data_IF_190203093451
#
_entry.id   IF_190203093451
#
_cell.length_a   1.000
_cell.length_b   1.000
_cell.length_c   1.000
_cell.angle_alpha   90.00
_cell.angle_beta   90.00
_cell.angle_gamma   90.00
#
_symmetry.space_group_name_H-M   'P 1'
#
loop_
_entity.id
_entity.type
_entity.pdbx_description
1 polymer ?
#
# COMPACT_ATOMS: atom_id res chain seq x y z
N UNK A 1 -24.87 -24.99 37.28
CA UNK A 1 -25.78 -23.91 36.22
C UNK A 1 -25.03 -24.19 34.22
N UNK A 2 -25.14 -24.89 34.11
CA UNK A 2 -24.35 -25.23 32.41
C UNK A 2 -25.53 -24.06 31.46
N UNK A 3 -24.51 -22.67 31.20
CA UNK A 3 -25.24 -21.89 30.38
C UNK A 3 -25.00 -22.30 29.13
N UNK A 4 -26.19 -22.15 28.48
CA UNK A 4 -26.34 -22.41 26.74
C UNK A 4 -25.61 -22.00 26.34
N UNK A 5 -24.97 -21.93 25.16
CA UNK A 5 -24.16 -21.27 24.53
C UNK A 5 -25.09 -20.58 23.32
N UNK A 6 -25.14 -19.20 23.63
CA UNK A 6 -26.04 -18.39 22.92
C UNK A 6 -25.65 -18.40 21.60
N UNK A 7 -26.18 -18.55 20.80
CA UNK A 7 -26.17 -18.23 19.25
C UNK A 7 -25.09 -17.27 18.78
N UNK A 8 -24.42 -17.14 18.36
CA UNK A 8 -23.12 -16.08 17.94
C UNK A 8 -23.71 -15.56 16.74
N UNK A 9 -24.95 -15.01 16.07
CA UNK A 9 -25.64 -15.06 14.93
C UNK A 9 -24.92 -13.12 14.77
N UNK A 10 -23.76 -13.06 13.86
CA UNK A 10 -23.27 -11.89 12.99
C UNK A 10 -24.45 -11.46 12.08
N UNK A 11 -25.26 -10.77 12.41
CA UNK A 11 -26.77 -10.29 11.72
C UNK A 11 -26.39 -8.77 10.60
N UNK A 12 -25.09 -8.19 11.04
CA UNK A 12 -24.86 -6.93 10.52
C UNK A 12 -24.19 -6.93 9.19
N UNK A 13 -23.77 -7.69 8.42
CA UNK A 13 -23.21 -8.17 7.20
C UNK A 13 -22.67 -9.99 7.22
N UNK A 14 -23.41 -10.53 5.93
CA UNK A 14 -22.75 -11.59 5.53
C UNK A 14 -21.21 -11.89 5.75
N UNK A 15 -20.35 -11.13 5.41
CA UNK A 15 -18.87 -11.30 5.55
C UNK A 15 -18.45 -10.07 6.31
N UNK A 16 -17.54 -10.47 6.95
CA UNK A 16 -16.39 -9.86 8.07
C UNK A 16 -15.77 -8.64 7.18
N UNK A 17 -15.56 -7.86 7.56
CA UNK A 17 -14.93 -6.14 7.25
C UNK A 17 -13.29 -7.16 6.56
N UNK A 18 -13.23 -6.71 5.23
CA UNK A 18 -11.83 -7.04 4.65
C UNK A 18 -10.63 -5.70 5.02
N UNK A 19 -10.12 -5.57 6.24
CA UNK A 19 -9.22 -4.45 6.23
C UNK A 19 -8.30 -4.52 6.57
N UNK A 20 -7.21 -5.68 6.66
CA UNK A 20 -6.13 -5.52 6.97
C UNK A 20 -5.36 -6.42 5.78
N UNK A 21 -3.85 -5.82 5.09
CA UNK A 21 -3.49 -6.32 4.40
C UNK A 21 -2.24 -8.08 4.97
N UNK A 22 -1.97 -7.52 6.17
CA UNK A 22 -1.54 -8.81 7.28
C UNK A 22 -2.57 -9.99 7.28
N UNK A 23 -3.54 -9.73 7.63
CA UNK A 23 -4.39 -10.87 7.46
C UNK A 23 -4.99 -11.84 6.27
N UNK A 24 -4.59 -12.88 6.56
CA UNK A 24 -4.90 -14.30 5.25
C UNK A 24 -5.78 -14.98 5.49
N UNK A 25 -6.20 -16.03 4.62
CA UNK A 25 -7.04 -16.90 4.01
C UNK A 25 -6.07 -17.89 3.89
N UNK A 26 -6.32 -19.26 4.18
CA UNK A 26 -6.22 -20.41 3.28
C UNK A 26 -6.80 -20.86 2.42
N UNK A 27 -6.41 -20.88 0.91
CA UNK A 27 -6.95 -21.67 -0.10
C UNK A 27 -6.31 -23.11 -0.37
N UNK A 28 -7.49 -23.84 -1.10
CA UNK A 28 -7.45 -25.05 -0.99
C UNK A 28 -6.09 -25.48 -2.02
N UNK A 29 -5.65 -26.04 -1.79
CA UNK A 29 -4.36 -26.53 -3.20
C UNK A 29 -5.57 -27.69 -4.42
N UNK A 30 -6.55 -28.20 -3.56
CA UNK A 30 -6.99 -29.34 -4.31
C UNK A 30 -8.90 -29.25 -3.72
N UNK A 31 -9.96 -27.79 -4.82
CA UNK A 31 -10.92 -27.77 -4.56
C UNK A 31 -11.97 -28.77 -5.83
N UNK A 32 -12.38 -29.87 -5.33
CA UNK A 32 -13.01 -30.74 -6.31
C UNK A 32 -14.44 -30.48 -5.99
N UNK A 33 -15.24 -30.41 -7.02
CA UNK A 33 -16.69 -30.01 -6.93
C UNK A 33 -17.26 -31.44 -7.67
N UNK A 34 -18.88 -31.88 -7.06
CA UNK A 34 -19.59 -32.72 -7.45
C UNK A 34 -18.57 -33.77 -7.16
N UNK A 35 -19.58 -35.66 -7.76
CA UNK A 35 -19.13 -36.37 -7.97
C UNK A 35 -17.80 -36.47 -8.92
N UNK A 36 -17.33 -37.27 -8.29
CA UNK A 36 -15.47 -37.30 -8.92
C UNK A 36 -15.32 -38.99 -8.51
N UNK A 37 -14.89 -39.10 -10.46
CA UNK A 37 -15.02 -40.27 -10.48
C UNK A 37 -13.80 -41.11 -9.91
N UNK A 38 -13.81 -42.63 -8.93
CA UNK A 38 -12.30 -43.28 -8.47
C UNK A 38 -11.59 -43.48 -9.57
N UNK A 39 -11.15 -43.47 -10.43
CA UNK A 39 -10.40 -43.26 -11.35
C UNK A 39 -9.50 -41.79 -11.48
N UNK A 40 -9.91 -40.42 -11.49
CA UNK A 40 -9.61 -39.18 -11.03
C UNK A 40 -8.22 -39.37 -10.82
N UNK A 41 -7.01 -38.81 -10.96
CA UNK A 41 -5.51 -38.52 -11.02
C UNK A 41 -5.49 -37.08 -11.59
N UNK A 42 -5.23 -36.66 -10.12
CA UNK A 42 -4.65 -35.38 -10.19
C UNK A 42 -2.98 -34.82 -11.30
N UNK A 43 -2.01 -36.15 -11.42
CA UNK A 43 -1.22 -36.29 -12.22
C UNK A 43 -1.58 -36.10 -13.71
N UNK A 44 -2.81 -36.26 -14.13
CA UNK A 44 -2.95 -36.33 -15.96
C UNK A 44 -2.94 -34.62 -16.19
N UNK A 45 -2.77 -33.58 -15.17
CA UNK A 45 -3.69 -32.17 -15.41
C UNK A 45 -1.94 -31.66 -15.30
N UNK A 46 -1.83 -30.07 -15.18
CA UNK A 46 -0.56 -29.71 -15.12
C UNK A 46 -0.61 -29.15 -13.77
N UNK A 47 1.09 -29.54 -13.21
CA UNK A 47 0.77 -29.26 -11.76
C UNK A 47 2.11 -28.24 -11.92
N UNK A 48 2.41 -27.02 -11.10
CA UNK A 48 3.82 -26.31 -11.12
C UNK A 48 4.36 -26.66 -10.30
N UNK A 49 5.83 -26.76 -11.14
CA UNK A 49 7.01 -27.28 -10.38
C UNK A 49 7.83 -26.33 -9.88
N UNK A 50 7.75 -24.44 -10.53
CA UNK A 50 8.12 -23.55 -10.52
C UNK A 50 7.72 -22.39 -10.92
N UNK A 51 8.04 -21.41 -9.76
CA UNK A 51 7.48 -19.99 -10.51
C UNK A 51 8.96 -19.10 -10.23
N UNK A 52 8.74 -18.07 -11.28
CA UNK A 52 9.95 -17.00 -11.05
C UNK A 52 9.39 -15.49 -11.62
N UNK A 53 9.88 -15.02 -10.93
CA UNK A 53 9.14 -13.43 -10.94
C UNK A 53 10.24 -12.56 -11.64
N UNK A 54 11.21 -12.65 -11.78
CA UNK A 54 12.48 -12.18 -12.73
C UNK A 54 12.31 -10.74 -11.55
N UNK A 55 12.51 -10.59 -10.28
CA UNK A 55 12.40 -9.51 -9.61
C UNK A 55 13.74 -9.10 -8.39
N UNK A 56 14.42 -9.36 -9.47
CA UNK A 56 15.45 -9.02 -8.74
C UNK A 56 16.29 -7.36 -8.91
N UNK A 57 16.73 -6.64 -8.41
CA UNK A 57 16.73 -5.09 -8.35
C UNK A 57 17.47 -5.09 -9.69
N UNK A 58 17.92 -5.48 -10.52
CA UNK A 58 18.53 -5.58 -11.87
C UNK A 58 17.47 -6.20 -12.91
N UNK A 59 17.16 -6.62 -12.81
CA UNK A 59 15.74 -7.34 -13.65
C UNK A 59 14.89 -6.20 -13.92
N UNK A 60 14.27 -6.27 -15.36
CA UNK A 60 13.95 -5.78 -16.15
C UNK A 60 12.47 -5.55 -15.31
N UNK A 61 11.41 -6.12 -14.60
CA UNK A 61 10.63 -5.73 -13.56
C UNK A 61 10.76 -5.22 -13.06
N UNK A 62 11.43 -4.62 -12.24
CA UNK A 62 11.73 -3.86 -11.42
C UNK A 62 12.34 -2.41 -11.73
N UNK A 63 13.33 -2.23 -12.94
CA UNK A 63 13.93 -1.44 -13.42
C UNK A 63 12.25 -0.83 -14.51
N UNK A 64 11.89 -1.09 -15.16
CA UNK A 64 10.95 -0.77 -15.57
C UNK A 64 9.43 -0.13 -14.82
N UNK A 65 9.11 -0.59 -13.93
CA UNK A 65 8.14 -0.39 -13.22
C UNK A 65 8.54 0.59 -11.48
N UNK A 66 10.41 1.50 -11.68
CA UNK A 66 11.00 2.18 -11.13
C UNK A 66 10.39 1.64 -9.70
N UNK A 67 11.09 0.47 -9.42
CA UNK A 67 11.31 -0.27 -7.87
C UNK A 67 12.17 -0.95 -7.67
N UNK A 68 13.13 -0.77 -8.26
CA UNK A 68 14.62 -0.85 -7.78
C UNK A 68 15.38 -0.37 -7.16
N UNK A 69 14.81 0.61 -6.52
CA UNK A 69 15.36 1.53 -5.46
C UNK A 69 14.83 1.22 -4.57
N UNK A 70 14.00 0.28 -3.81
CA UNK A 70 13.24 -0.39 -2.72
C UNK A 70 14.11 -1.33 -2.13
N UNK A 71 14.28 -1.14 -0.83
CA UNK A 71 15.51 -2.52 -0.49
C UNK A 71 14.75 -3.64 -0.15
N UNK A 72 14.07 -4.45 -1.09
CA UNK A 72 12.75 -5.55 -0.40
C UNK A 72 13.46 -6.60 -1.50
N UNK A 73 13.71 -7.80 -1.43
CA UNK A 73 13.86 -9.09 -1.99
C UNK A 73 12.61 -9.26 -3.15
N UNK A 74 11.39 -8.95 -2.69
CA UNK A 74 9.85 -9.49 -2.84
C UNK A 74 9.91 -8.69 -4.24
N UNK A 75 8.95 -9.06 -5.34
CA UNK A 75 8.50 -8.81 -6.45
C UNK A 75 7.71 -6.71 -6.57
N UNK A 76 8.25 -6.11 -6.37
CA UNK A 76 7.47 -4.77 -6.40
C UNK A 76 6.99 -3.82 -7.82
N UNK A 77 5.86 -4.37 -8.15
CA UNK A 77 5.55 -3.74 -9.53
C UNK A 77 4.37 -2.87 -9.12
N UNK A 78 4.15 -1.54 -10.26
CA UNK A 78 3.14 -0.51 -10.15
C UNK A 78 1.85 -1.04 -11.49
N UNK A 79 0.41 -0.50 -10.64
CA UNK A 79 -0.55 -1.02 -11.37
C UNK A 79 -0.84 -0.35 -12.71
N UNK A 80 -1.27 -0.93 -13.43
CA UNK A 80 -1.61 -0.40 -14.86
C UNK A 80 -0.57 -0.70 -15.90
N UNK A 81 0.43 -1.61 -15.45
CA UNK A 81 1.73 -1.43 -16.86
C UNK A 81 2.05 -3.11 -16.33
N UNK A 82 2.41 -3.78 -17.62
CA UNK A 82 2.64 -4.86 -17.99
C UNK A 82 4.16 -5.34 -17.00
N UNK A 83 4.00 -6.77 -16.57
CA UNK A 83 5.04 -7.16 -15.62
C UNK A 83 5.56 -9.02 -16.30
N UNK A 84 6.88 -9.63 -16.57
CA UNK A 84 6.69 -10.61 -16.50
C UNK A 84 6.72 -12.14 -15.84
N UNK A 85 6.12 -12.98 -15.97
CA UNK A 85 6.40 -13.86 -14.81
C UNK A 85 6.94 -15.61 -15.88
N UNK A 86 7.46 -16.06 -15.14
CA UNK A 86 7.67 -17.31 -15.91
C UNK A 86 6.84 -18.67 -14.68
N UNK A 87 6.24 -19.35 -15.50
CA UNK A 87 5.86 -20.75 -14.83
C UNK A 87 6.71 -21.96 -15.05
N UNK A 88 6.63 -22.98 -14.55
CA UNK A 88 7.32 -24.07 -14.94
C UNK A 88 6.30 -25.67 -14.63
N UNK A 89 5.95 -25.94 -15.67
CA UNK A 89 5.19 -27.15 -15.23
C UNK A 89 5.93 -28.81 -14.88
N UNK A 90 5.28 -29.86 -14.66
CA UNK A 90 5.44 -31.01 -14.50
C UNK A 90 5.41 -31.06 -16.00
N UNK A 91 4.69 -30.79 -16.87
CA UNK A 91 5.33 -31.17 -18.76
C UNK A 91 4.29 -30.23 -19.44
N UNK A 92 4.96 -30.06 -21.03
CA UNK A 92 4.66 -28.95 -21.45
C UNK A 92 2.97 -28.47 -21.73
N UNK A 93 2.49 -26.84 -21.88
CA UNK A 93 1.39 -26.82 -21.51
C UNK A 93 1.00 -26.70 -23.05
N UNK A 94 -0.27 -26.89 -23.11
CA UNK A 94 -1.44 -27.01 -24.32
C UNK A 94 -2.71 -26.76 -24.39
N UNK A 95 -2.42 -25.73 -25.24
CA UNK A 95 -3.76 -24.52 -25.04
C UNK A 95 -5.26 -25.02 -25.53
N UNK A 96 -5.10 -26.54 -26.23
CA UNK A 96 -6.26 -26.95 -26.71
C UNK A 96 -6.82 -27.72 -25.31
N UNK A 97 -6.29 -28.53 -24.20
CA UNK A 97 -6.48 -29.53 -23.24
C UNK A 97 -6.30 -28.83 -21.86
N UNK A 98 -5.35 -27.74 -21.64
CA UNK A 98 -5.16 -27.50 -20.38
C UNK A 98 -5.77 -26.03 -20.28
N UNK A 99 -6.03 -25.43 -19.05
CA UNK A 99 -6.87 -24.40 -18.67
C UNK A 99 -6.21 -23.90 -17.26
N UNK A 100 -5.47 -23.20 -17.10
CA UNK A 100 -4.80 -22.67 -16.09
C UNK A 100 -5.40 -21.02 -15.79
N UNK A 101 -4.87 -20.19 -14.75
CA UNK A 101 -4.78 -18.59 -14.07
C UNK A 101 -4.15 -18.33 -13.52
N UNK A 102 -3.52 -17.16 -13.16
CA UNK A 102 -2.91 -16.64 -12.40
C UNK A 102 -4.13 -16.08 -11.28
N UNK A 103 -3.67 -15.88 -9.97
CA UNK A 103 -4.63 -15.57 -8.67
C UNK A 103 -3.98 -14.61 -7.76
N UNK A 104 -4.01 -13.50 -7.68
CA UNK A 104 -3.88 -12.53 -7.13
C UNK A 104 -4.86 -12.55 -5.63
N UNK A 105 -4.21 -12.53 -4.89
CA UNK A 105 -5.17 -12.61 -3.38
C UNK A 105 -4.96 -11.24 -1.73
N UNK A 106 -6.12 -11.10 -1.10
CA UNK A 106 -5.29 -9.87 -0.62
C UNK A 106 -6.48 -10.22 0.55
N UNK A 107 -5.86 -10.03 1.75
CA UNK A 107 -6.74 -10.02 3.40
C UNK A 107 -7.45 -11.67 3.56
N UNK A 108 -8.22 -11.49 4.61
CA UNK A 108 -8.52 -12.89 5.01
C UNK A 108 -10.33 -13.20 4.66
N UNK A 109 -10.67 -12.08 3.81
CA UNK A 109 -11.88 -11.99 3.23
C UNK A 109 -12.57 -11.85 2.05
N UNK A 110 -10.95 -12.51 0.80
CA UNK A 110 -11.15 -12.23 -0.42
C UNK A 110 -12.24 -12.28 -1.11
N UNK A 111 -12.79 -11.37 -1.91
CA UNK A 111 -14.03 -10.99 -2.95
C UNK A 111 -13.68 -10.62 -4.38
N UNK A 112 -14.47 -11.36 -5.33
CA UNK A 112 -14.02 -10.89 -6.80
C UNK A 112 -14.73 -9.55 -6.91
N UNK A 113 -15.99 -9.23 -6.85
CA UNK A 113 -16.43 -7.95 -7.04
C UNK A 113 -15.68 -7.12 -5.99
N UNK A 114 -15.21 -7.24 -4.65
CA UNK A 114 -14.48 -5.81 -4.07
C UNK A 114 -13.06 -5.82 -4.88
N UNK A 115 -12.50 -6.81 -5.75
CA UNK A 115 -11.01 -6.61 -6.11
C UNK A 115 -10.13 -6.99 -5.15
N UNK A 116 -10.42 -7.72 -4.47
CA UNK A 116 -9.79 -8.46 -2.79
C UNK A 116 -9.26 -10.02 -3.37
N UNK A 117 -9.72 -10.15 -4.36
CA UNK A 117 -9.45 -11.90 -5.16
C UNK A 117 -9.07 -11.67 -6.66
N UNK A 118 -8.04 -11.58 -7.35
CA UNK A 118 -8.10 -11.54 -8.73
C UNK A 118 -7.38 -12.85 -9.81
N UNK A 119 -8.79 -13.02 -10.42
CA UNK A 119 -8.56 -13.63 -11.46
C UNK A 119 -7.97 -13.59 -12.55
N UNK A 120 -6.91 -13.67 -13.10
CA UNK A 120 -6.01 -13.13 -14.15
C UNK A 120 -6.05 -13.93 -15.35
N UNK A 121 -7.23 -13.90 -16.07
CA UNK A 121 -7.87 -15.02 -17.28
C UNK A 121 -5.74 -14.28 -18.35
N UNK A 122 -6.06 -15.86 -18.73
CA UNK A 122 -5.10 -16.14 -20.19
C UNK A 122 -5.77 -15.65 -21.51
N UNK A 123 -5.13 -14.60 -21.92
CA UNK A 123 -5.94 -13.63 -22.97
C UNK A 123 -4.76 -14.10 -24.33
N UNK A 124 -5.22 -13.97 -26.02
CA UNK A 124 -4.87 -13.98 -26.61
C UNK A 124 -4.03 -12.42 -26.74
N UNK A 125 -4.94 -11.20 -26.35
CA UNK A 125 -4.08 -9.69 -26.23
C UNK A 125 -4.53 -9.52 -25.15
N UNK A 126 -3.54 -8.23 -24.64
CA UNK A 126 -3.77 -7.71 -23.66
C UNK A 126 -4.75 -6.36 -23.56
N UNK A 127 -5.80 -6.51 -22.72
CA UNK A 127 -6.93 -5.02 -23.14
C UNK A 127 -6.39 -4.26 -22.27
N UNK A 128 -6.54 -2.99 -22.55
CA UNK A 128 -6.63 -1.80 -21.72
C UNK A 128 -7.36 -1.73 -20.70
N UNK A 129 -6.73 -1.03 -19.56
CA UNK A 129 -7.25 -0.91 -17.97
C UNK A 129 -7.75 -2.12 -17.61
N UNK A 130 -7.49 -3.33 -18.31
CA UNK A 130 -8.08 -4.66 -17.85
C UNK A 130 -7.10 -5.57 -17.13
N UNK A 131 -7.51 -6.38 -16.83
CA UNK A 131 -6.17 -7.58 -15.89
C UNK A 131 -6.25 -8.57 -16.92
N UNK A 132 -5.47 -9.11 -17.34
CA UNK A 132 -5.04 -10.74 -18.06
C UNK A 132 -3.61 -10.46 -18.35
N UNK A 133 -3.23 -11.69 -18.81
CA UNK A 133 -2.16 -12.53 -18.91
C UNK A 133 -2.07 -13.07 -20.13
N UNK A 134 -0.88 -12.52 -21.25
CA UNK A 134 -0.62 -12.78 -22.70
C UNK A 134 0.67 -14.34 -22.07
N UNK A 135 0.61 -14.99 -23.21
CA UNK A 135 1.62 -16.32 -23.17
C UNK A 135 2.77 -15.03 -24.44
N UNK A 136 3.71 -15.16 -23.74
CA UNK A 136 4.92 -14.41 -24.75
C UNK A 136 5.60 -15.28 -25.01
N UNK A 137 6.20 -17.10 -24.80
CA UNK A 137 7.17 -17.37 -25.00
C UNK A 137 6.48 -19.04 -24.04
N UNK A 138 6.58 -20.04 -24.75
CA UNK A 138 6.62 -21.93 -24.07
C UNK A 138 7.93 -22.14 -24.59
N UNK A 139 8.45 -22.77 -23.76
CA UNK A 139 9.64 -23.46 -23.77
C UNK A 139 9.76 -24.84 -23.33
N UNK A 140 10.11 -25.76 -23.55
CA UNK A 140 9.61 -26.88 -23.00
C UNK A 140 8.34 -27.10 -21.94
N UNK A 141 8.88 -26.97 -20.76
CA UNK A 141 7.73 -27.38 -19.71
C UNK A 141 7.61 -25.82 -18.97
N UNK A 142 7.88 -24.60 -19.61
CA UNK A 142 8.15 -23.55 -19.03
C UNK A 142 7.55 -22.42 -20.08
N UNK A 143 6.20 -21.73 -19.30
CA UNK A 143 5.64 -20.72 -19.87
C UNK A 143 6.07 -19.65 -19.95
N UNK A 144 6.32 -18.07 -20.14
CA UNK A 144 6.51 -17.02 -20.04
C UNK A 144 5.12 -16.59 -20.39
N UNK A 145 4.64 -15.63 -19.09
CA UNK A 145 3.69 -14.61 -19.17
C UNK A 145 3.69 -13.29 -19.11
N UNK A 146 3.03 -11.99 -20.00
CA UNK A 146 3.06 -10.90 -19.27
C UNK A 146 1.77 -10.56 -19.32
N UNK A 147 1.83 -10.38 -17.85
CA UNK A 147 0.99 -9.81 -16.36
C UNK A 147 0.61 -8.21 -16.59
N UNK A 148 -0.83 -7.93 -17.01
CA UNK A 148 -1.37 -6.37 -17.11
C UNK A 148 -2.40 -6.40 -15.69
N UNK A 149 -2.02 -5.49 -14.74
CA UNK A 149 -3.11 -5.21 -14.10
C UNK A 149 -3.76 -4.20 -14.25
N UNK A 150 -5.47 -3.88 -13.71
CA UNK A 150 -5.56 -2.97 -13.87
C UNK A 150 -4.92 -1.65 -13.35
N UNK A 151 -5.12 -0.26 -14.01
CA UNK A 151 -4.68 0.76 -13.07
C UNK A 151 -5.83 1.20 -11.77
N UNK A 152 -6.60 0.47 -11.75
CA UNK A 152 -7.49 0.97 -10.41
C UNK A 152 -7.16 -0.28 -9.72
N UNK A 153 -6.35 -1.08 -9.41
CA UNK A 153 -6.03 -2.40 -8.77
C UNK A 153 -6.02 -1.40 -7.12
N UNK A 154 -6.37 -2.25 -6.17
CA UNK A 154 -6.00 -1.76 -5.11
C UNK A 154 -4.42 -2.09 -4.83
N UNK A 155 -4.00 -1.12 -3.51
CA UNK A 155 -2.60 -1.10 -3.44
C UNK A 155 -2.20 -1.64 -2.23
N UNK A 156 -1.33 -2.70 -2.39
CA UNK A 156 -1.11 -3.54 -1.28
C UNK A 156 -0.03 -4.40 -1.53
N UNK A 157 0.29 -5.50 -0.54
CA UNK A 157 0.87 -6.91 -0.73
C UNK A 157 -0.38 -7.74 -1.04
N UNK A 158 0.17 -8.27 -2.52
CA UNK A 158 -0.73 -10.03 -2.39
C UNK A 158 0.18 -11.08 -2.45
N UNK A 159 -0.56 -12.21 -2.20
CA UNK A 159 -0.27 -13.45 -2.65
C UNK A 159 -0.60 -13.72 -3.92
N UNK A 160 0.55 -14.52 -4.56
CA UNK A 160 0.43 -15.28 -5.59
C UNK A 160 -0.13 -16.71 -5.63
N UNK A 161 -1.29 -17.31 -6.21
CA UNK A 161 -0.84 -19.03 -7.07
C UNK A 161 -1.79 -18.93 -8.50
N UNK A 162 -0.99 -20.20 -8.50
CA UNK A 162 -1.24 -20.76 -10.48
C UNK A 162 -2.95 -21.93 -9.77
N UNK A 163 -3.86 -21.06 -10.62
CA UNK A 163 -5.27 -22.54 -10.53
C UNK A 163 -5.03 -23.00 -12.23
N UNK A 164 -4.98 -24.08 -11.86
CA UNK A 164 -4.92 -25.14 -12.94
C UNK A 164 -6.46 -25.77 -12.71
N UNK A 165 -7.04 -25.95 -14.06
CA UNK A 165 -9.09 -25.66 -14.24
C UNK A 165 -9.00 -27.11 -14.57
N UNK A 166 -9.46 -28.06 -13.62
CA UNK A 166 -9.94 -29.12 -14.39
C UNK A 166 -11.55 -29.39 -14.43
N UNK A 167 -12.03 -30.73 -15.24
CA UNK A 167 -13.42 -31.22 -15.61
C UNK A 167 -14.26 -31.23 -13.92
N UNK A 168 -13.27 -31.84 -12.53
CA UNK A 168 -13.53 -31.96 -11.64
C UNK A 168 -13.36 -30.62 -10.34
N UNK A 169 -12.96 -29.86 -10.99
CA UNK A 169 -12.66 -28.19 -9.87
C UNK A 169 -11.45 -27.83 -9.87
N UNK A 170 -10.84 -27.17 -8.78
CA UNK A 170 -9.31 -26.79 -9.04
C UNK A 170 -8.06 -27.53 -9.12
N UNK A 171 -6.86 -27.75 -8.94
CA UNK A 171 -5.72 -27.35 -8.57
C UNK A 171 -4.93 -26.40 -8.44
N UNK A 172 -4.64 -26.04 -7.44
CA UNK A 172 -3.75 -24.71 -6.90
C UNK A 172 -2.70 -24.92 -6.14
N UNK A 173 -1.32 -24.39 -6.47
CA UNK A 173 -0.40 -24.09 -5.89
C UNK A 173 -0.45 -23.82 -4.26
N UNK A 174 0.02 -24.45 -3.44
CA UNK A 174 0.43 -24.03 -2.16
C UNK A 174 0.94 -22.59 -2.11
N UNK A 175 0.89 -21.70 -0.49
CA UNK A 175 0.85 -20.80 -0.17
C UNK A 175 2.49 -20.98 -0.03
N UNK A 176 2.73 -19.92 -0.85
CA UNK A 176 4.27 -18.99 -0.83
C UNK A 176 4.78 -17.90 -1.10
N UNK A 177 5.09 -17.66 0.23
CA UNK A 177 5.45 -16.20 1.04
C UNK A 177 6.62 -15.17 -0.11
N UNK A 178 7.15 -16.59 -1.12
CA UNK A 178 8.27 -16.26 -1.86
C UNK A 178 7.73 -15.26 -3.26
N UNK A 179 6.57 -15.32 -3.65
CA UNK A 179 5.92 -15.41 -4.89
C UNK A 179 4.85 -14.24 -4.81
N UNK A 180 4.60 -13.73 -3.14
CA UNK A 180 4.10 -12.65 -2.59
C UNK A 180 4.69 -11.04 -3.25
N UNK A 181 3.92 -10.42 -3.79
CA UNK A 181 4.11 -9.36 -4.83
C UNK A 181 3.42 -8.21 -4.49
N UNK A 182 4.23 -7.30 -4.18
CA UNK A 182 3.39 -5.69 -4.23
C UNK A 182 2.92 -5.28 -5.22
N UNK A 183 1.65 -4.85 -5.16
CA UNK A 183 1.30 -3.78 -6.32
C UNK A 183 1.05 -2.21 -6.04
N UNK A 184 1.34 -1.00 -6.54
CA UNK A 184 2.32 0.32 -6.01
C UNK A 184 1.33 0.79 -7.05
N UNK A 185 0.62 2.28 -6.20
CA UNK A 185 0.54 3.66 -7.55
C UNK A 185 1.13 3.66 -8.71
N UNK A 186 0.86 4.09 -9.51
CA UNK A 186 1.72 3.99 -11.44
C UNK A 186 1.61 5.76 -11.93
N UNK A 187 2.45 6.60 -11.14
CA UNK A 187 2.45 7.86 -11.97
C UNK A 187 3.07 7.79 -13.20
N UNK A 188 3.46 6.66 -13.62
CA UNK A 188 4.24 6.61 -15.57
C UNK A 188 2.69 5.86 -16.01
N UNK A 189 1.61 5.62 -15.47
CA UNK A 189 0.52 4.96 -16.43
C UNK A 189 -0.47 6.16 -16.18
N UNK A 190 -0.95 6.37 -17.72
CA UNK A 190 -1.71 7.78 -18.33
C UNK A 190 -3.33 7.69 -17.70
N UNK A 191 -3.33 5.62 -17.58
CA UNK A 191 -4.81 5.64 -17.23
C UNK A 191 -5.25 5.56 -15.53
N UNK A 192 -3.67 5.55 -14.54
CA UNK A 192 -4.14 6.16 -13.37
C UNK A 192 -3.92 7.58 -12.72
N UNK A 193 -5.14 7.05 -11.93
CA UNK A 193 -5.13 8.54 -10.94
C UNK A 193 -4.17 9.53 -10.75
N UNK A 194 -3.27 8.98 -10.25
CA UNK A 194 -1.75 9.82 -9.99
C UNK A 194 -0.97 10.25 -10.80
N UNK A 195 -1.42 10.02 -12.48
CA UNK A 195 -0.38 10.13 -13.54
C UNK A 195 -0.01 11.51 -13.57
N UNK A 196 1.47 11.33 -13.90
CA UNK A 196 2.07 12.73 -13.64
C UNK A 196 2.91 12.81 -15.15
N UNK A 197 2.67 13.74 -16.11
CA UNK A 197 3.41 13.62 -17.32
C UNK A 197 4.86 14.04 -17.33
N UNK A 198 5.46 14.89 -17.02
CA UNK A 198 7.05 15.11 -16.59
C UNK A 198 7.29 13.92 -15.64
N UNK A 199 9.19 13.93 -16.90
CA UNK A 199 9.51 12.71 -16.06
C UNK A 199 10.86 13.55 -14.37
N UNK A 200 11.24 14.76 -14.66
CA UNK A 200 11.78 15.16 -13.49
C UNK A 200 10.48 15.88 -11.98
N UNK A 201 8.84 15.98 -12.63
CA UNK A 201 8.45 15.68 -11.81
C UNK A 201 8.08 14.57 -11.33
N UNK A 202 8.39 13.63 -12.10
CA UNK A 202 8.11 12.04 -11.46
C UNK A 202 9.49 12.06 -10.38
N UNK A 203 10.33 12.18 -11.05
CA UNK A 203 11.96 11.72 -10.31
C UNK A 203 11.43 12.65 -9.05
N UNK A 204 11.51 14.07 -8.84
CA UNK A 204 11.37 14.77 -7.39
C UNK A 204 10.32 14.62 -6.80
N UNK A 205 9.14 14.22 -6.96
CA UNK A 205 8.03 13.91 -5.98
C UNK A 205 7.59 12.45 -6.05
N UNK A 206 8.11 11.32 -6.47
CA UNK A 206 8.13 9.78 -6.21
C UNK A 206 9.41 9.50 -5.88
N UNK A 207 10.56 9.36 -6.82
CA UNK A 207 11.94 9.15 -6.30
C UNK A 207 12.67 9.64 -5.91
N UNK A 208 12.60 10.69 -5.29
CA UNK A 208 13.66 11.65 -4.55
C UNK A 208 13.25 11.04 -3.23
N UNK A 209 14.51 10.90 -2.09
CA UNK A 209 14.26 10.24 -0.90
C UNK A 209 14.47 11.19 0.09
N UNK A 210 15.34 12.61 -0.48
CA UNK A 210 15.69 13.43 0.28
C UNK A 210 14.76 14.55 -0.22
N UNK A 211 14.19 15.44 0.83
CA UNK A 211 13.77 16.35 0.75
C UNK A 211 14.35 17.68 1.52
N UNK A 212 14.02 19.07 1.40
CA UNK A 212 14.00 20.07 1.93
C UNK A 212 12.62 20.96 2.72
N UNK A 213 12.54 21.09 3.81
CA UNK A 213 11.57 21.18 4.75
C UNK A 213 12.08 22.83 4.87
N UNK A 214 11.13 23.96 4.61
CA UNK A 214 11.34 25.41 5.01
C UNK A 214 11.21 25.83 6.35
N UNK A 215 11.74 26.59 7.14
CA UNK A 215 11.22 27.14 7.94
C UNK A 215 11.72 28.42 8.32
N UNK A 216 11.49 28.91 9.73
CA UNK A 216 12.30 30.51 10.46
C UNK A 216 11.28 31.45 9.94
N UNK A 217 11.43 32.65 9.57
CA UNK A 217 10.43 34.01 9.35
C UNK A 217 10.78 34.19 8.34
N UNK A 218 9.65 34.76 7.44
CA UNK A 218 9.29 34.85 5.91
C UNK A 218 10.87 36.28 5.60
N UNK A 219 11.19 36.93 6.58
CA UNK A 219 12.25 37.71 5.96
C UNK A 219 13.62 36.75 6.44
N UNK A 220 13.58 36.39 7.23
CA UNK A 220 14.79 34.95 7.92
C UNK A 220 14.07 33.41 7.07
N UNK A 221 14.28 33.11 6.22
CA UNK A 221 13.63 31.87 5.55
C UNK A 221 15.24 30.51 5.67
N UNK A 222 14.71 29.80 6.44
CA UNK A 222 15.63 28.86 6.97
C UNK A 222 15.47 27.25 6.33
N UNK A 223 16.35 26.28 5.74
CA UNK A 223 16.31 24.94 5.49
C UNK A 223 16.92 24.06 6.14
N UNK A 224 16.01 22.83 6.19
CA UNK A 224 16.16 21.68 7.20
C UNK A 224 16.15 20.70 6.01
N UNK A 225 17.05 19.56 5.92
CA UNK A 225 17.04 18.19 4.92
C UNK A 225 16.58 17.43 6.27
N UNK A 226 15.82 17.06 5.25
CA UNK A 226 14.63 15.48 5.60
C UNK A 226 14.97 14.31 5.00
N UNK A 227 15.24 13.04 5.63
CA UNK A 227 15.22 12.25 5.28
C UNK A 227 14.00 11.27 4.95
N UNK A 228 13.28 10.96 3.99
CA UNK A 228 12.03 10.67 3.47
C UNK A 228 12.13 8.95 3.69
N UNK A 229 13.35 8.80 3.10
CA UNK A 229 13.74 7.51 3.06
C UNK A 229 12.74 6.07 2.73
N UNK A 230 11.65 6.58 1.53
CA UNK A 230 10.82 5.51 1.21
C UNK A 230 11.37 4.26 0.80
N UNK A 231 12.35 3.97 0.62
CA UNK A 231 12.82 2.67 -0.09
C UNK A 231 13.61 2.25 0.73
N UNK A 232 13.81 2.39 2.15
CA UNK A 232 14.27 1.78 3.22
C UNK A 232 14.20 0.74 3.44
N UNK A 233 14.75 -1.05 4.20
CA UNK A 233 13.90 -1.71 4.65
C UNK A 233 13.11 -1.47 5.68
N UNK A 234 11.84 -2.41 5.45
CA UNK A 234 10.79 -2.17 6.47
C UNK A 234 9.74 -1.05 6.17
N UNK A 235 10.40 0.12 5.53
CA UNK A 235 8.99 1.19 4.96
C UNK A 235 8.10 1.16 4.41
N UNK A 236 8.15 0.16 3.16
CA UNK A 236 6.77 -0.04 2.74
C UNK A 236 5.56 -1.13 3.56
N UNK A 237 6.30 -1.80 4.34
CA UNK A 237 5.44 -2.57 5.09
C UNK A 237 4.89 -2.15 6.35
N UNK A 238 5.92 -1.06 6.50
CA UNK A 238 5.28 0.12 7.84
C UNK A 238 4.03 0.79 7.31
N UNK A 239 4.57 1.61 6.14
CA UNK A 239 3.14 2.29 5.55
C UNK A 239 1.85 0.89 5.03
N UNK A 240 1.97 -0.14 5.22
CA UNK A 240 0.98 -0.91 4.74
C UNK A 240 0.27 -1.46 6.08
N UNK A 241 1.05 -1.51 7.14
CA UNK A 241 0.82 -1.42 8.52
C UNK A 241 -0.01 -0.55 9.13
N UNK A 242 0.32 1.09 8.55
CA UNK A 242 -0.38 1.96 8.81
C UNK A 242 -1.78 2.17 8.47
N UNK A 243 -1.99 1.67 7.11
CA UNK A 243 -3.88 1.39 6.64
C UNK A 243 -4.21 0.66 7.41
N UNK A 244 -3.71 -0.57 8.01
CA UNK A 244 -4.32 -2.24 8.68
C UNK A 244 -4.53 -1.62 10.19
N UNK A 245 -3.84 -0.64 10.72
CA UNK A 245 -4.12 -0.10 12.35
C UNK A 245 -5.40 0.83 12.16
N UNK A 246 -5.27 1.46 10.91
CA UNK A 246 -6.82 2.39 10.40
C UNK A 246 -7.52 2.10 9.83
N UNK A 247 -7.77 0.53 10.14
CA UNK A 247 -8.60 -0.36 9.54
C UNK A 247 -9.19 0.06 8.54
N UNK A 248 -8.40 0.75 7.59
CA UNK A 248 -9.09 1.02 6.35
C UNK A 248 -9.32 -0.20 5.46
N UNK A 249 -10.41 -0.25 4.60
CA UNK A 249 -11.08 -1.34 3.85
C UNK A 249 -9.94 -1.26 2.16
N UNK A 250 -9.89 -2.64 2.70
CA UNK A 250 -8.87 -2.72 1.32
C UNK A 250 -9.08 -2.77 -0.14
N UNK A 251 -10.50 -3.01 -0.25
CA UNK A 251 -11.33 -2.34 -1.45
C UNK A 251 -11.18 -0.37 -1.83
N UNK A 252 -10.86 0.13 -0.75
CA UNK A 252 -10.71 1.95 -1.17
C UNK A 252 -9.51 1.69 -0.93
N UNK A 253 -8.12 1.28 -1.07
CA UNK A 253 -6.65 1.17 -1.17
C UNK A 253 -5.85 1.87 -2.41
N UNK A 254 -6.88 0.99 -3.08
CA UNK A 254 -6.81 1.65 -4.77
C UNK A 254 -6.79 3.15 -5.36
N UNK A 255 -7.67 4.02 -4.02
CA UNK A 255 -8.23 5.14 -4.08
C UNK A 255 -7.32 6.01 -3.91
N UNK A 256 -6.50 6.96 -4.07
CA UNK A 256 -5.87 7.83 -3.95
C UNK A 256 -6.18 8.87 -2.73
N UNK A 257 -7.42 9.10 -3.18
CA UNK A 257 -8.04 10.43 -2.44
C UNK A 257 -8.26 9.54 -0.89
N UNK A 258 -9.20 8.14 -0.87
CA UNK A 258 -9.50 7.69 0.53
C UNK A 258 -7.67 7.50 1.04
N UNK A 259 -6.59 7.00 0.57
CA UNK A 259 -5.02 6.64 0.93
C UNK A 259 -4.80 8.00 1.62
N UNK A 260 -4.96 8.87 0.86
CA UNK A 260 -4.61 10.19 1.76
C UNK A 260 -5.42 10.57 2.58
N UNK A 261 -6.86 10.77 2.76
CA UNK A 261 -7.47 11.05 4.00
C UNK A 261 -7.03 10.14 5.60
N UNK A 262 -7.16 9.21 4.94
CA UNK A 262 -6.92 7.77 6.18
C UNK A 262 -5.33 8.50 6.79
N UNK A 263 -4.56 8.23 5.68
CA UNK A 263 -3.00 8.77 5.94
C UNK A 263 -2.98 9.85 6.35
N UNK A 264 -3.82 10.87 6.45
CA UNK A 264 -3.14 12.37 7.02
C UNK A 264 -4.04 12.04 8.55
N UNK A 265 -4.97 11.02 8.60
CA UNK A 265 -5.75 11.19 9.93
C UNK A 265 -4.84 9.82 11.08
N UNK A 266 -3.71 9.00 10.79
CA UNK A 266 -3.54 8.19 11.19
C UNK A 266 -1.75 9.23 11.13
N UNK A 267 -1.56 10.04 11.05
CA UNK A 267 -0.04 10.39 11.37
C UNK A 267 -0.61 10.91 12.74
N UNK A 268 -1.00 11.79 12.98
CA UNK A 268 -1.52 12.06 14.44
C UNK A 268 -1.74 11.02 15.48
N UNK A 269 -1.55 11.10 16.70
CA UNK A 269 -1.92 9.61 17.43
C UNK A 269 -3.23 10.10 18.17
N UNK A 270 -4.00 11.40 18.11
CA UNK A 270 -5.07 11.83 18.15
C UNK A 270 -6.50 10.93 17.71
N UNK A 271 -7.16 10.41 18.45
CA UNK A 271 -8.50 9.75 17.91
C UNK A 271 -8.40 8.18 17.86
N UNK A 272 -6.84 7.87 16.98
CA UNK A 272 -6.79 6.99 15.69
C UNK A 272 -5.40 5.77 16.65
N UNK A 273 -4.97 6.52 17.59
CA UNK A 273 -3.05 5.92 18.17
C UNK A 273 -2.56 5.58 16.78
N UNK A 274 -2.64 6.48 16.28
CA UNK A 274 -1.69 7.29 14.54
C UNK A 274 -0.26 7.08 15.41
N UNK A 275 0.62 7.18 14.37
CA UNK A 275 2.16 7.22 14.10
C UNK A 275 2.57 7.90 15.51
N UNK A 276 2.51 9.65 15.19
CA UNK A 276 2.82 10.20 16.07
C UNK A 276 2.11 10.99 17.33
N UNK A 277 2.86 11.37 18.59
CA UNK A 277 2.46 12.12 19.23
C UNK A 277 2.62 13.45 19.53
N UNK A 278 1.38 14.61 19.23
CA UNK A 278 2.18 16.18 19.15
C UNK A 278 2.50 16.49 20.56
N UNK A 279 3.47 17.27 20.66
CA UNK A 279 3.78 18.38 21.97
C UNK A 279 4.49 19.63 21.60
N UNK A 280 4.42 20.55 22.48
CA UNK A 280 4.61 21.52 22.46
C UNK A 280 5.25 22.40 23.36
N UNK A 281 5.27 21.44 24.99
CA UNK A 281 5.73 21.88 25.42
C UNK A 281 6.87 22.06 26.24
N UNK A 282 7.90 22.21 25.41
CA UNK A 282 9.59 22.39 25.93
C UNK A 282 10.02 21.75 26.48
N UNK A 283 8.93 20.46 27.09
CA UNK A 283 9.62 19.31 28.22
C UNK A 283 10.14 17.92 27.22
N UNK A 284 9.20 17.75 26.72
CA UNK A 284 9.43 16.32 25.63
C UNK A 284 9.32 14.77 26.55
N UNK A 285 8.83 15.23 27.86
CA UNK A 285 9.38 13.87 28.68
C UNK A 285 8.91 12.56 28.07
N UNK A 286 10.20 11.21 28.42
CA UNK A 286 9.91 10.14 27.84
C UNK A 286 9.53 10.18 26.00
N UNK A 287 10.48 10.86 25.90
CA UNK A 287 10.07 10.81 24.34
C UNK A 287 11.28 11.67 23.49
N UNK A 288 11.23 11.82 22.25
CA UNK A 288 12.18 12.52 21.77
C UNK A 288 11.78 13.69 21.28
N UNK A 289 12.52 14.96 21.54
CA UNK A 289 12.23 16.06 21.09
C UNK A 289 12.03 16.54 19.63
N UNK A 290 10.89 17.36 19.38
CA UNK A 290 10.64 16.96 17.79
C UNK A 290 11.99 17.50 16.77
N UNK A 291 12.90 18.67 17.50
CA UNK A 291 13.53 19.20 16.62
C UNK A 291 14.89 18.22 16.41
N UNK A 292 14.56 17.10 17.26
CA UNK A 292 16.10 16.32 16.85
C UNK A 292 16.20 15.02 15.72
N UNK A 293 14.65 15.17 15.63
CA UNK A 293 14.46 13.91 14.00
C UNK A 293 14.71 14.56 12.68
N UNK A 294 15.93 13.89 11.99
CA UNK A 294 16.15 14.15 10.96
C UNK A 294 15.69 13.23 9.85
N UNK A 295 14.63 12.41 9.82
CA UNK A 295 14.32 11.55 8.97
C UNK A 295 13.06 10.86 9.30
N UNK A 296 11.80 10.44 8.67
CA UNK A 296 10.89 9.38 8.77
C UNK A 296 11.25 8.11 8.98
N UNK A 297 12.43 7.33 8.55
CA UNK A 297 12.46 6.07 9.05
C UNK A 297 12.65 5.80 10.10
N UNK A 298 13.78 6.43 11.06
CA UNK A 298 13.04 6.27 12.49
C UNK A 298 11.83 6.25 13.24
N UNK A 299 10.85 6.90 12.96
CA UNK A 299 9.71 7.21 13.33
C UNK A 299 8.74 5.80 12.99
N UNK A 300 8.80 5.23 11.93
CA UNK A 300 7.80 4.49 10.83
C UNK A 300 8.19 3.27 11.57
N UNK A 301 9.80 2.68 11.83
CA UNK A 301 9.88 1.77 11.93
C UNK A 301 10.25 1.41 13.34
N UNK A 302 10.28 2.44 14.75
CA UNK A 302 10.05 2.57 15.73
C UNK A 302 7.82 2.35 16.12
N UNK A 303 7.38 3.37 15.17
CA UNK A 303 6.15 2.58 14.91
C UNK A 303 5.31 1.47 14.98
N UNK A 304 6.19 0.86 13.90
CA UNK A 304 5.54 -0.91 13.19
C UNK A 304 5.86 -1.61 14.37
N UNK A 305 7.44 -1.38 15.20
CA UNK A 305 7.85 -2.58 16.39
C UNK A 305 7.64 -2.13 17.25
N UNK A 306 7.05 -0.96 17.93
CA UNK A 306 6.46 -0.66 19.21
C UNK A 306 5.12 -1.18 19.43
N UNK A 307 4.44 -1.11 17.96
CA UNK A 307 3.10 -0.68 17.68
C UNK A 307 2.09 0.10 18.36
N UNK A 308 2.93 1.23 19.14
CA UNK A 308 2.34 2.35 19.72
C UNK A 308 3.09 3.75 19.46
N UNK A 309 2.08 4.74 19.43
CA UNK A 309 2.53 6.01 18.72
C UNK A 309 3.78 6.43 19.36
N UNK A 310 4.77 7.08 18.34
CA UNK A 310 5.97 7.89 18.53
C UNK A 310 6.28 8.93 19.19
N UNK A 311 6.75 9.41 20.18
CA UNK A 311 6.74 10.12 20.82
C UNK A 311 8.05 11.13 20.54
N UNK A 312 8.05 12.55 20.43
CA UNK A 312 7.22 13.78 19.83
C UNK A 312 7.18 13.95 18.33
N UNK A 313 6.15 14.35 17.84
CA UNK A 313 5.99 15.31 16.56
C UNK A 313 5.38 16.75 16.56
N UNK A 314 5.88 17.91 15.62
CA UNK A 314 4.98 18.68 15.62
C UNK A 314 4.91 18.84 13.71
N UNK A 315 4.58 20.04 13.31
CA UNK A 315 4.12 20.15 11.99
C UNK A 315 5.04 19.83 10.79
N UNK A 316 6.32 19.71 10.97
CA UNK A 316 7.17 19.32 9.84
C UNK A 316 7.28 17.83 10.39
N UNK A 317 7.05 17.53 11.30
CA UNK A 317 7.82 16.00 11.52
C UNK A 317 6.81 15.17 10.75
N UNK A 318 4.92 15.67 11.00
CA UNK A 318 3.76 15.20 10.35
C UNK A 318 3.91 14.95 9.35
N UNK A 319 4.85 16.45 8.32
CA UNK A 319 4.39 16.25 6.95
C UNK A 319 5.38 15.66 6.57
N UNK A 320 6.77 15.41 6.78
CA UNK A 320 7.64 14.25 6.35
C UNK A 320 7.60 13.24 6.96
N UNK A 321 6.90 12.64 7.71
CA UNK A 321 5.95 11.23 7.75
C UNK A 321 5.27 11.19 6.76
N UNK A 322 4.07 12.18 6.73
CA UNK A 322 3.15 12.01 5.55
C UNK A 322 3.58 11.68 4.15
N UNK A 323 4.72 12.46 3.65
CA UNK A 323 5.25 12.85 2.36
C UNK A 323 5.85 11.12 2.33
N UNK A 324 6.83 10.97 3.37
CA UNK A 324 7.28 9.77 3.11
C UNK A 324 6.18 8.52 2.79
N UNK A 325 5.17 8.79 3.92
CA UNK A 325 3.68 7.42 3.38
C UNK A 325 3.13 7.63 2.43
N UNK A 326 2.88 8.78 1.17
CA UNK A 326 2.80 8.42 -0.11
C UNK A 326 3.64 8.42 -0.99
N UNK A 327 5.05 8.95 -1.04
CA UNK A 327 5.77 8.69 -1.84
C UNK A 327 6.08 7.10 -2.05
N UNK A 328 6.30 6.19 -1.01
CA UNK A 328 6.48 4.87 -0.71
C UNK A 328 5.72 4.49 -1.59
N UNK A 329 4.38 4.35 -0.99
CA UNK A 329 3.32 3.99 -1.73
C UNK A 329 2.58 4.39 -2.99
N UNK A 330 4.04 5.80 -3.87
CA UNK A 330 4.04 5.73 -4.86
C UNK A 330 3.12 6.50 -5.71
N UNK A 331 2.24 7.48 -4.28
CA UNK A 331 1.50 8.88 -4.98
C UNK A 331 2.50 9.80 -4.40
N UNK A 332 2.53 10.99 -5.72
CA UNK A 332 3.56 12.26 -5.87
C UNK A 332 2.88 13.25 -4.88
N UNK A 333 4.01 13.61 -4.08
CA UNK A 333 4.07 14.57 -3.03
C UNK A 333 4.97 15.39 -2.92
N UNK A 334 4.63 16.51 -1.91
CA UNK A 334 5.31 17.73 -1.73
C UNK A 334 5.16 17.78 -0.29
N UNK A 335 5.99 18.40 0.40
CA UNK A 335 5.60 19.01 1.46
C UNK A 335 5.92 20.47 1.36
N UNK A 336 5.06 21.40 1.67
CA UNK A 336 5.02 22.97 1.69
C UNK A 336 4.94 23.59 3.10
N UNK A 337 5.69 24.66 3.12
CA UNK A 337 5.68 25.58 3.96
C UNK A 337 4.72 26.89 4.13
N UNK A 338 4.23 27.74 4.79
CA UNK A 338 3.27 28.40 4.97
C UNK A 338 3.66 29.52 5.71
N UNK A 339 3.73 30.37 5.84
CA UNK A 339 4.24 31.77 6.52
C UNK A 339 3.40 32.71 7.18
N UNK A 340 3.38 33.13 8.34
CA UNK A 340 2.20 33.29 9.29
C UNK A 340 0.56 32.58 9.07
N UNK A 341 0.97 31.16 9.16
CA UNK A 341 -0.26 30.26 9.25
C UNK A 341 -1.27 30.50 9.92
N UNK A 342 -2.40 30.87 9.68
CA UNK A 342 -3.51 31.51 10.93
C UNK A 342 -3.87 30.24 10.82
N UNK A 343 -4.23 29.92 12.07
CA UNK A 343 -4.83 28.42 12.76
C UNK A 343 -6.21 29.37 13.98
N UNK A 344 -7.02 29.13 12.72
CA UNK A 344 -8.48 29.88 13.32
C UNK A 344 -9.40 28.45 14.07
N UNK A 345 -9.70 28.80 14.88
CA UNK A 345 -10.47 28.08 16.08
C UNK A 345 -11.91 28.17 15.91
N UNK A 346 -12.66 28.83 15.22
CA UNK A 346 -13.96 29.11 15.07
C UNK A 346 -14.73 29.05 13.55
N UNK A 347 -13.83 28.85 12.71
CA UNK A 347 -14.00 28.42 11.28
C UNK A 347 -14.60 29.60 10.10
N UNK A 348 -14.49 30.42 10.84
CA UNK A 348 -15.02 31.99 10.77
C UNK A 348 -14.31 33.04 9.46
N UNK A 349 -13.55 32.36 9.31
CA UNK A 349 -12.12 32.74 8.17
C UNK A 349 -11.26 34.31 8.58
N UNK A 350 -11.74 34.73 9.92
CA UNK A 350 -11.20 35.77 10.46
C UNK A 350 -10.14 35.57 11.02
N UNK A 351 -9.52 36.19 11.63
CA UNK A 351 -8.62 36.51 13.14
C UNK A 351 -9.05 37.52 14.04
N UNK A 352 -9.52 37.29 14.81
CA UNK A 352 -10.04 38.50 16.01
C UNK A 352 -8.85 37.97 16.93
N UNK A 353 -8.17 39.61 16.68
CA UNK A 353 -7.28 39.87 17.98
C UNK A 353 -7.93 40.76 18.80
N UNK A 354 -8.46 40.61 20.09
CA UNK A 354 -9.39 41.76 21.13
C UNK A 354 -8.15 42.51 21.56
N UNK A 355 -8.66 43.58 21.81
CA UNK A 355 -7.55 44.62 22.58
C UNK A 355 -7.76 45.07 23.84
N UNK A 356 -7.75 45.55 24.80
CA UNK A 356 -7.84 46.36 26.21
C UNK A 356 -7.98 47.79 25.67
N UNK A 357 -8.32 48.58 26.37
CA UNK A 357 -8.76 50.19 26.02
C UNK A 357 -7.33 50.52 25.83
N UNK A 358 -6.68 50.29 26.58
CA UNK A 358 -4.98 50.73 26.26
C UNK A 358 -4.74 50.46 25.15
N UNK A 359 -5.20 49.69 24.38
CA UNK A 359 -4.29 49.27 23.05
C UNK A 359 -4.06 47.90 23.34
N UNK A 360 -3.26 47.18 24.48
CA UNK A 360 -2.61 46.13 24.81
C UNK A 360 -3.36 44.84 24.13
N UNK A 361 -3.07 43.65 23.46
CA UNK A 361 -3.86 42.50 23.31
C UNK A 361 -4.44 41.55 24.69
N UNK A 362 -5.64 41.44 24.36
CA UNK A 362 -6.55 40.53 25.60
C UNK A 362 -6.34 38.98 25.04
N UNK A 363 -5.32 38.75 26.06
CA UNK A 363 -4.82 37.14 26.37
C UNK A 363 -6.00 36.25 26.60
N UNK A 364 -7.16 36.75 27.04
CA UNK A 364 -8.49 36.01 27.84
C UNK A 364 -9.27 35.81 26.80
N UNK A 365 -9.12 36.77 26.06
CA UNK A 365 -10.07 36.83 24.76
C UNK A 365 -9.69 36.61 23.47
N UNK A 366 -8.28 36.48 23.00
CA UNK A 366 -7.47 36.08 21.80
C UNK A 366 -7.75 34.59 21.99
N UNK A 367 -8.51 34.13 21.03
CA UNK A 367 -7.98 32.22 21.35
C UNK A 367 -7.22 32.57 19.63
N UNK A 368 -7.42 32.90 18.93
CA UNK A 368 -6.57 32.92 17.05
C UNK A 368 -5.09 33.16 17.62
N UNK A 369 -4.36 32.07 16.83
CA UNK A 369 -3.06 32.55 16.73
C UNK A 369 -2.79 32.62 15.12
N UNK A 370 -1.65 33.16 15.09
CA UNK A 370 -0.90 33.07 13.86
C UNK A 370 0.80 32.13 14.12
N UNK A 371 0.85 30.73 12.90
CA UNK A 371 2.07 30.23 13.40
C UNK A 371 3.25 30.55 12.72
#
# INVERSE_FOLDING_TARGET
MSGTPGTTFGGRRAVPPNNSNAAENELSTVELQSLVPRGFNPQDYLNVTGVHLFKERWDTNKIDHHTDKYDSNKLIVRRGQSFYIQIDFNRPYEPRRDLFRVEYVIGRYPQENKGTYVPVPIVSELQRGKWGAKVVTRDDRSVRLSIQSSPKCIVGKFRMYIAVWTPYGIIRTSRNPETDTYILFNPWCEEDAVYLDDDKEREEYVLNDIGVIFYGDFNNIKSRSWSYGQFEDGILDACLYMMDRAQMDLSGRGNPIKVSRVGSAMVNSKDDEGVLVGSWDNIYAYGVPPSAWTGSIDILLEYQSSQNPVRYGQCWVFAGVFNTFLRCLGIPARVVTNYFSAHDNDANLQMDIFLEEDGNVNSKLTKDSVW
#
